data_IF_350171878850
#
_entry.id   IF_350171878850
#
_cell.length_a   1.000
_cell.length_b   1.000
_cell.length_c   1.000
_cell.angle_alpha   90.00
_cell.angle_beta   90.00
_cell.angle_gamma   90.00
#
_symmetry.space_group_name_H-M   'P 1'
#
loop_
_entity.id
_entity.type
_entity.pdbx_description
1 polymer ?
#
# COMPACT_ATOMS: atom_id res chain seq x y z
N UNK A 1 21.65 -12.50 -6.11
CA UNK A 1 20.52 -12.22 -5.58
C UNK A 1 20.78 -12.14 -4.17
N UNK A 2 21.48 -11.22 -3.44
CA UNK A 2 21.80 -11.69 -1.52
C UNK A 2 20.50 -11.66 -0.90
N UNK A 3 20.73 -12.49 0.20
CA UNK A 3 19.75 -12.82 0.88
C UNK A 3 19.19 -11.19 1.62
N UNK A 4 20.08 -10.49 1.81
CA UNK A 4 19.59 -9.51 2.63
C UNK A 4 18.76 -8.74 1.68
N UNK A 5 18.97 -8.25 0.51
CA UNK A 5 17.80 -7.61 -0.65
C UNK A 5 16.60 -8.57 -0.32
N UNK A 6 16.44 -9.75 -0.35
CA UNK A 6 15.08 -10.13 -0.30
C UNK A 6 14.46 -9.92 1.12
N UNK A 7 15.43 -10.07 2.72
CA UNK A 7 15.03 -9.50 3.82
C UNK A 7 14.45 -8.17 3.64
N UNK A 8 15.02 -7.05 3.37
CA UNK A 8 14.99 -5.32 2.96
C UNK A 8 13.50 -5.59 2.14
N UNK A 9 13.45 -5.80 1.04
CA UNK A 9 11.97 -5.92 0.32
C UNK A 9 11.13 -6.74 1.34
N UNK A 10 11.10 -7.80 1.78
CA UNK A 10 9.91 -8.49 2.86
C UNK A 10 9.50 -7.31 3.64
N UNK A 11 10.62 -6.96 4.55
CA UNK A 11 10.77 -5.66 5.76
C UNK A 11 9.44 -4.22 5.12
N UNK A 12 9.87 -3.99 3.85
CA UNK A 12 9.10 -3.26 3.03
C UNK A 12 7.06 -3.58 3.03
N UNK A 13 7.22 -4.72 2.52
CA UNK A 13 5.78 -5.01 2.22
C UNK A 13 5.12 -5.44 3.64
N UNK A 14 5.94 -5.60 4.95
CA UNK A 14 5.26 -6.18 5.70
C UNK A 14 4.86 -4.33 6.43
N UNK A 15 5.82 -3.77 6.38
CA UNK A 15 5.52 -2.39 7.19
C UNK A 15 4.77 -1.71 5.73
N UNK A 16 4.40 -2.26 5.00
CA UNK A 16 2.98 -1.22 3.57
C UNK A 16 2.25 -2.00 4.49
N UNK A 17 1.96 -3.19 4.26
CA UNK A 17 0.26 -3.95 4.34
C UNK A 17 0.22 -3.44 6.33
N UNK A 18 1.14 -3.56 7.29
CA UNK A 18 1.02 -3.00 8.73
C UNK A 18 0.02 -1.89 8.48
N UNK A 19 0.80 -0.51 7.63
CA UNK A 19 0.25 0.66 7.96
C UNK A 19 -1.12 0.65 6.91
N UNK A 20 -1.28 -0.29 6.08
CA UNK A 20 -2.63 -0.12 5.16
C UNK A 20 -3.55 -0.35 6.38
N UNK A 21 -2.98 -1.31 7.22
CA UNK A 21 -4.51 -2.06 8.12
C UNK A 21 -4.66 -0.90 9.32
N UNK A 22 -3.54 -0.26 9.58
CA UNK A 22 -4.07 0.56 10.59
C UNK A 22 -4.19 1.91 10.61
N UNK A 23 -3.99 1.66 8.93
CA UNK A 23 -4.85 3.23 8.58
C UNK A 23 -6.49 3.29 8.49
N UNK A 24 -7.00 1.84 7.55
CA UNK A 24 -8.05 1.28 7.13
C UNK A 24 -8.51 1.40 8.43
N UNK A 25 -8.18 0.63 9.42
CA UNK A 25 -8.87 0.12 10.55
C UNK A 25 -8.97 1.49 11.29
N UNK A 26 -8.05 2.34 11.42
CA UNK A 26 -8.39 4.12 12.55
C UNK A 26 -9.18 4.52 11.42
N UNK A 27 -10.04 4.75 10.40
CA UNK A 27 -11.24 5.28 9.57
C UNK A 27 -12.06 4.35 9.83
N UNK A 28 -12.16 3.43 9.84
CA UNK A 28 -13.42 2.61 9.91
C UNK A 28 -13.65 2.81 11.99
N UNK A 29 -13.03 2.64 12.73
CA UNK A 29 -12.80 2.90 14.40
C UNK A 29 -13.75 4.90 14.22
N UNK A 30 -13.22 5.73 13.78
CA UNK A 30 -13.38 6.71 13.20
C UNK A 30 -15.25 6.61 12.99
N UNK A 31 -15.43 6.35 11.98
CA UNK A 31 -16.35 5.82 11.13
C UNK A 31 -17.64 5.64 11.73
N UNK A 32 -16.96 4.34 13.19
CA UNK A 32 -18.10 4.15 14.20
C UNK A 32 -18.36 5.32 15.13
N UNK A 33 -17.01 5.82 15.57
CA UNK A 33 -17.40 6.59 16.97
C UNK A 33 -17.98 7.77 16.51
N UNK A 34 -18.28 8.24 15.18
CA UNK A 34 -19.02 9.48 14.38
C UNK A 34 -18.09 10.63 14.60
N UNK A 35 -16.72 10.32 14.59
CA UNK A 35 -15.53 11.82 14.66
C UNK A 35 -15.72 12.14 12.79
N UNK A 36 -15.30 13.26 12.81
CA UNK A 36 -15.33 13.97 11.76
C UNK A 36 -13.72 13.49 11.00
N UNK A 37 -13.42 12.95 9.99
CA UNK A 37 -12.55 12.33 9.31
C UNK A 37 -11.89 13.55 8.02
N UNK A 38 -12.99 14.61 8.06
CA UNK A 38 -12.27 16.07 7.35
C UNK A 38 -10.90 16.30 7.55
N UNK A 39 -10.50 16.00 9.08
CA UNK A 39 -8.73 16.42 9.20
C UNK A 39 -7.90 15.18 8.56
N UNK A 40 -8.05 14.34 7.92
CA UNK A 40 -7.23 13.42 7.82
C UNK A 40 -6.70 13.66 5.78
N UNK A 41 -5.32 13.85 5.91
CA UNK A 41 -4.95 14.39 4.41
C UNK A 41 -5.22 12.83 3.90
N UNK A 42 -5.39 13.03 2.80
CA UNK A 42 -5.77 11.92 1.95
C UNK A 42 -4.40 11.38 1.47
N UNK A 43 -3.24 12.50 1.17
CA UNK A 43 -2.35 11.27 1.05
C UNK A 43 -1.43 10.29 1.86
N UNK A 44 -2.13 10.34 3.37
CA UNK A 44 -1.60 9.70 4.47
C UNK A 44 -2.40 8.05 4.02
N UNK A 45 -3.24 7.87 2.81
CA UNK A 45 -3.76 6.74 2.29
C UNK A 45 -2.81 6.18 1.16
N UNK A 46 -2.25 6.80 0.75
CA UNK A 46 -1.62 6.59 -0.56
C UNK A 46 -0.27 6.15 -0.17
N UNK A 47 0.85 6.57 0.87
CA UNK A 47 1.77 6.58 1.80
C UNK A 47 2.35 4.87 1.87
N UNK A 48 0.92 4.37 2.26
CA UNK A 48 1.34 2.83 2.75
C UNK A 48 1.34 2.06 1.14
N UNK A 49 0.67 2.22 0.35
CA UNK A 49 0.24 1.72 -0.99
C UNK A 49 1.86 2.08 -1.74
N UNK A 50 2.36 2.95 -1.60
CA UNK A 50 3.29 3.60 -1.90
C UNK A 50 4.62 2.44 -1.28
N UNK A 51 4.65 2.40 -0.09
CA UNK A 51 5.36 1.44 0.62
C UNK A 51 5.96 -0.30 0.52
N UNK A 52 4.04 -0.48 0.17
CA UNK A 52 3.70 -1.80 -0.46
C UNK A 52 4.47 -2.14 -1.53
N UNK A 53 4.33 -0.96 -2.75
CA UNK A 53 5.01 -1.26 -4.38
C UNK A 53 6.68 -0.96 -4.21
N UNK A 54 7.03 -0.36 -3.67
CA UNK A 54 8.59 -0.22 -3.40
C UNK A 54 9.38 -1.52 -2.75
N UNK A 55 8.28 -2.19 -1.82
CA UNK A 55 8.77 -3.42 -0.98
C UNK A 55 8.39 -4.81 -2.12
N UNK A 56 7.63 -4.34 -3.68
CA UNK A 56 8.03 -5.73 -4.25
C UNK A 56 8.97 -5.50 -4.59
N UNK A 57 8.96 -6.89 -5.61
CA UNK A 57 10.53 -7.53 -6.30
C UNK A 57 9.85 -6.62 -7.30
N UNK A 58 10.97 -6.60 -8.44
CA UNK A 58 10.87 -6.15 -9.82
C UNK A 58 9.98 -6.50 -10.64
N UNK A 59 10.09 -8.13 -10.82
CA UNK A 59 9.30 -8.86 -11.23
C UNK A 59 7.70 -8.24 -11.00
N UNK A 60 6.93 -8.35 -9.87
CA UNK A 60 6.28 -8.41 -9.53
C UNK A 60 5.69 -6.61 -9.55
N UNK A 61 6.47 -5.92 -9.42
CA UNK A 61 6.08 -4.34 -9.83
C UNK A 61 5.57 -4.13 -11.15
N UNK A 62 5.93 -4.91 -12.07
CA UNK A 62 6.07 -4.91 -13.32
C UNK A 62 4.85 -5.58 -13.85
N UNK A 63 4.66 -6.91 -12.85
CA UNK A 63 3.46 -7.73 -13.41
C UNK A 63 1.98 -6.60 -12.43
N UNK A 64 2.16 -5.37 -11.58
CA UNK A 64 1.09 -4.79 -11.48
C UNK A 64 1.26 -3.83 -12.14
N UNK A 65 2.09 -3.28 -12.57
CA UNK A 65 1.78 -2.00 -13.98
C UNK A 65 1.43 -2.48 -15.05
N UNK A 66 1.80 -4.24 -15.87
CA UNK A 66 0.70 -4.66 -16.76
C UNK A 66 -0.40 -5.28 -16.73
N UNK A 67 -0.75 -5.55 -15.46
CA UNK A 67 -2.39 -5.42 -15.13
C UNK A 67 -3.11 -3.89 -14.84
N UNK A 68 -2.29 -2.99 -13.98
CA UNK A 68 -2.79 -1.81 -14.28
C UNK A 68 -3.33 -1.50 -16.03
N UNK A 69 -2.29 -1.63 -16.58
CA UNK A 69 -2.23 -0.90 -18.00
C UNK A 69 -3.33 -1.57 -18.75
N UNK A 70 -3.52 -2.99 -18.38
CA UNK A 70 -4.50 -3.82 -19.06
C UNK A 70 -5.99 -3.29 -18.71
N UNK A 71 -5.71 -2.85 -17.02
CA UNK A 71 -7.43 -2.95 -17.15
C UNK A 71 -7.81 -1.48 -17.66
N UNK A 72 -6.41 -0.54 -18.14
CA UNK A 72 -6.97 0.57 -18.70
C UNK A 72 -7.14 0.55 -20.11
N UNK A 73 -6.32 -0.41 -20.58
CA UNK A 73 -6.59 -0.81 -22.50
C UNK A 73 -7.65 -1.71 -22.61
N UNK A 74 -8.70 -2.05 -21.05
CA UNK A 74 -10.09 -2.78 -21.52
C UNK A 74 -11.20 -1.59 -21.71
N UNK A 75 -10.80 -0.65 -22.47
CA UNK A 75 -11.45 0.66 -22.58
C UNK A 75 -11.99 0.86 -24.05
#
# INVERSE_FOLDING_TARGET
MDKLERATKLMMLVVGCVGLLVIYFGFFYLLFTGKSTAAIPWYILLSPWVCIYFGLSQRKQLGVIRWFVSKWTRK
#
